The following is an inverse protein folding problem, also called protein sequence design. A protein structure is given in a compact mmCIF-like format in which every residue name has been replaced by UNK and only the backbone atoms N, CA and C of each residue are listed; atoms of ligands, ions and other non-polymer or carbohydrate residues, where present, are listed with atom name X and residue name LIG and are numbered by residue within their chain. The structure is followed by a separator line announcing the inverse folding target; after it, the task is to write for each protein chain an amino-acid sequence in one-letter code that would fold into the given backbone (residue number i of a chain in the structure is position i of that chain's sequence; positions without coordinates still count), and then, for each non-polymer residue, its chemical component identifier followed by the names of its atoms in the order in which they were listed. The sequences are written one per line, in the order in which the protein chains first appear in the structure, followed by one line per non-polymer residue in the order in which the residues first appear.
data_IF_600546940968
#
_entry.id   IF_600546940968
#
_cell.length_a   1.000
_cell.length_b   1.000
_cell.length_c   1.000
_cell.angle_alpha   90.00
_cell.angle_beta   90.00
_cell.angle_gamma   90.00
#
_symmetry.space_group_name_H-M   'P 1'
#
loop_
_entity.id
_entity.type
_entity.pdbx_description
1 polymer ?
#
# COMPACT_ATOMS: atom_id res chain seq x y z
N UNK A 1 37.29 -37.57 -22.35
CA UNK A 1 36.06 -38.00 -21.25
C UNK A 1 35.92 -36.72 -20.63
N UNK A 2 34.79 -37.04 -21.69
CA UNK A 2 33.66 -35.79 -21.62
C UNK A 2 32.36 -36.06 -20.27
N UNK A 3 32.26 -35.18 -19.40
CA UNK A 3 31.10 -35.14 -18.31
C UNK A 3 30.26 -34.47 -18.73
N UNK A 4 29.18 -34.49 -19.26
CA UNK A 4 28.42 -33.60 -19.16
C UNK A 4 27.09 -33.60 -17.92
N UNK A 5 27.26 -32.43 -17.61
CA UNK A 5 26.93 -32.21 -16.01
C UNK A 5 24.94 -31.75 -16.58
N UNK A 6 24.14 -32.47 -16.73
CA UNK A 6 22.64 -32.32 -16.91
C UNK A 6 22.26 -32.19 -15.11
N UNK A 7 21.77 -30.92 -15.80
CA UNK A 7 21.16 -29.81 -14.88
C UNK A 7 19.94 -30.35 -14.46
N UNK A 8 19.35 -31.95 -14.06
CA UNK A 8 17.51 -31.85 -14.10
C UNK A 8 16.96 -30.62 -13.52
N UNK A 9 16.36 -29.60 -14.53
CA UNK A 9 15.40 -28.82 -13.53
C UNK A 9 14.40 -29.23 -12.99
N UNK A 10 14.44 -30.29 -11.71
CA UNK A 10 13.38 -30.13 -11.03
C UNK A 10 12.77 -29.26 -10.20
N UNK A 11 11.34 -28.94 -11.60
CA UNK A 11 10.02 -28.20 -11.10
C UNK A 11 9.05 -29.11 -10.70
N UNK A 12 8.81 -29.94 -9.37
CA UNK A 12 8.11 -30.31 -8.41
C UNK A 12 6.87 -30.25 -9.27
N UNK A 13 6.43 -30.92 -10.17
CA UNK A 13 4.54 -30.65 -10.32
C UNK A 13 3.75 -31.78 -8.53
N UNK A 14 4.01 -30.20 -7.87
CA UNK A 14 2.68 -30.92 -7.25
C UNK A 14 1.25 -30.58 -8.19
N UNK A 15 0.89 -31.81 -7.95
CA UNK A 15 -0.47 -31.87 -7.64
C UNK A 15 -1.16 -31.55 -7.04
N UNK A 16 -1.65 -29.82 -6.68
CA UNK A 16 -2.59 -29.81 -5.36
C UNK A 16 -3.45 -30.14 -5.74
N UNK A 17 -3.97 -31.14 -4.66
CA UNK A 17 -5.04 -32.12 -4.49
C UNK A 17 -6.15 -31.46 -4.01
N UNK A 18 -5.69 -30.02 -2.84
CA UNK A 18 -6.77 -29.73 -2.05
C UNK A 18 -6.39 -28.29 -2.81
N UNK A 19 -7.44 -27.12 -2.30
CA UNK A 19 -8.18 -25.81 -2.67
C UNK A 19 -7.46 -24.92 -1.72
N UNK A 20 -6.12 -24.56 -1.92
CA UNK A 20 -5.50 -22.71 -0.84
C UNK A 20 -6.64 -22.20 -0.40
N UNK A 21 -6.50 -21.92 0.94
CA UNK A 21 -7.13 -20.92 1.23
C UNK A 21 -7.02 -19.46 1.43
N UNK A 22 -7.02 -19.01 0.33
CA UNK A 22 -7.07 -17.83 0.36
C UNK A 22 -7.78 -16.50 0.85
N UNK A 23 -7.07 -15.18 1.53
CA UNK A 23 -7.78 -14.26 2.07
C UNK A 23 -7.78 -13.43 1.41
N UNK A 24 -8.61 -12.58 1.12
CA UNK A 24 -9.00 -11.56 0.09
C UNK A 24 -9.15 -10.30 1.19
N UNK A 25 -8.25 -9.01 0.96
CA UNK A 25 -8.50 -8.55 1.88
C UNK A 25 -8.85 -7.05 0.81
N UNK A 26 -9.28 -6.30 1.67
CA UNK A 26 -9.89 -4.38 0.32
C UNK A 26 -10.86 -3.67 1.39
N UNK A 27 -10.49 -2.41 0.84
CA UNK A 27 -10.94 -1.83 1.57
C UNK A 27 -10.09 -0.54 2.59
N UNK A 28 -10.03 -0.33 3.99
CA UNK A 28 -8.64 0.13 3.84
C UNK A 28 -9.12 1.59 4.62
N UNK A 29 -8.10 2.18 6.02
CA UNK A 29 -7.97 3.37 6.15
C UNK A 29 -7.53 4.54 4.90
N UNK A 30 -7.82 4.54 4.16
CA UNK A 30 -7.13 5.28 3.19
C UNK A 30 -7.85 6.21 2.45
N UNK A 31 -7.70 7.15 1.71
CA UNK A 31 -8.38 8.32 0.93
C UNK A 31 -8.86 6.90 -0.53
N UNK A 32 -7.95 5.95 -0.68
CA UNK A 32 -8.27 5.18 -1.68
C UNK A 32 -9.15 4.23 -1.39
N UNK A 33 -10.27 3.84 -0.28
CA UNK A 33 -10.60 3.08 -0.27
C UNK A 33 -11.69 2.57 -0.96
N UNK A 34 -12.63 3.59 -1.37
CA UNK A 34 -13.52 3.06 -2.69
C UNK A 34 -12.79 2.42 -3.94
N UNK A 35 -11.22 3.05 -4.73
CA UNK A 35 -10.47 2.36 -5.44
C UNK A 35 -10.25 0.69 -4.80
N UNK A 36 -10.13 0.50 -3.58
CA UNK A 36 -9.67 -0.66 -3.33
C UNK A 36 -10.86 -1.92 -3.31
N UNK A 37 -11.88 -1.24 -2.96
CA UNK A 37 -13.54 -1.70 -3.38
C UNK A 37 -13.54 -2.10 -5.21
N UNK A 38 -13.47 -1.41 -5.57
CA UNK A 38 -13.60 -1.25 -7.19
C UNK A 38 -12.49 -3.04 -7.71
N UNK A 39 -11.09 -2.41 -6.99
CA UNK A 39 -9.90 -3.64 -7.44
C UNK A 39 -10.55 -4.80 -7.10
N UNK A 40 -11.27 -5.07 -6.01
CA UNK A 40 -11.35 -6.20 -5.52
C UNK A 40 -12.34 -6.68 -5.80
N UNK A 41 -13.15 -5.78 -6.69
CA UNK A 41 -14.67 -6.82 -7.53
C UNK A 41 -13.92 -7.76 -8.83
N UNK A 42 -12.49 -7.08 -9.20
CA UNK A 42 -11.91 -7.49 -10.48
C UNK A 42 -10.88 -8.91 -10.02
N UNK A 43 -10.39 -8.83 -8.85
CA UNK A 43 -9.46 -9.95 -8.05
C UNK A 43 -10.67 -10.66 -8.06
N UNK A 44 -11.52 -10.87 -7.59
CA UNK A 44 -12.57 -11.69 -7.14
C UNK A 44 -13.14 -12.29 -8.58
N UNK A 45 -13.53 -11.59 -9.34
CA UNK A 45 -13.97 -12.27 -10.69
C UNK A 45 -12.84 -12.83 -11.20
N UNK A 46 -11.89 -12.52 -11.41
CA UNK A 46 -10.10 -13.75 -11.82
C UNK A 46 -10.02 -14.53 -11.01
N UNK A 47 -10.15 -14.19 -9.71
CA UNK A 47 -9.68 -15.60 -8.89
C UNK A 47 -10.40 -17.58 -9.43
N UNK A 48 -9.20 -18.24 -10.08
CA UNK A 48 -9.75 -19.37 -9.86
C UNK A 48 -9.88 -20.00 -9.24
N UNK A 49 -11.72 -20.53 -9.11
CA UNK A 49 -12.05 -20.97 -8.07
C UNK A 49 -11.85 -22.77 -8.21
N UNK A 50 -11.08 -23.37 -8.94
CA UNK A 50 -10.73 -24.81 -8.81
C UNK A 50 -9.61 -24.71 -7.91
N UNK A 51 -8.62 -23.41 -7.78
CA UNK A 51 -7.22 -23.22 -7.17
C UNK A 51 -7.57 -22.85 -6.05
N UNK A 52 -8.17 -21.98 -5.32
CA UNK A 52 -8.85 -20.87 -4.42
C UNK A 52 -9.87 -21.22 -3.94
N UNK A 53 -10.18 -21.44 -2.16
CA UNK A 53 -10.84 -21.33 -1.50
C UNK A 53 -10.88 -19.89 -0.41
N UNK A 54 -12.05 -18.53 -1.80
CA UNK A 54 -11.96 -17.60 -0.87
C UNK A 54 -12.28 -17.18 0.41
N UNK A 55 -11.76 -16.63 1.49
CA UNK A 55 -12.37 -15.46 2.14
C UNK A 55 -12.01 -14.30 2.30
N UNK A 56 -12.99 -13.51 2.10
CA UNK A 56 -13.46 -12.07 2.44
C UNK A 56 -13.12 -11.26 3.34
N UNK A 57 -12.48 -10.46 3.48
CA UNK A 57 -12.28 -9.55 4.90
C UNK A 57 -12.02 -8.12 4.16
N UNK A 58 -12.45 -7.38 4.80
CA UNK A 58 -13.53 -5.79 4.52
C UNK A 58 -12.57 -5.17 5.67
N UNK A 59 -11.82 -4.06 5.40
CA UNK A 59 -11.24 -3.31 6.50
C UNK A 59 -12.42 -1.85 6.32
N UNK A 60 -13.20 -1.30 7.30
CA UNK A 60 -13.81 -0.11 6.81
C UNK A 60 -12.73 1.11 7.19
N UNK A 61 -13.69 1.97 6.58
CA UNK A 61 -12.40 3.31 7.12
C UNK A 61 -12.17 4.40 8.35
N UNK A 62 -12.97 3.74 9.34
CA UNK A 62 -12.23 3.54 10.55
C UNK A 62 -11.45 2.27 11.04
N UNK A 63 -11.18 1.08 10.42
CA UNK A 63 -10.11 0.44 10.75
C UNK A 63 -10.65 -0.87 11.15
N UNK A 64 -12.10 -0.83 11.45
CA UNK A 64 -12.55 -2.45 11.58
C UNK A 64 -12.49 -3.42 10.30
N UNK A 65 -12.20 -4.52 11.05
CA UNK A 65 -12.13 -5.92 10.06
C UNK A 65 -13.13 -6.41 9.96
N UNK A 66 -13.84 -6.63 9.05
CA UNK A 66 -15.18 -7.62 8.87
C UNK A 66 -15.24 -8.69 7.97
N UNK A 67 -15.55 -9.77 7.93
CA UNK A 67 -15.66 -10.94 7.25
C UNK A 67 -16.90 -11.59 7.36
N UNK A 68 -17.55 -12.21 5.88
CA UNK A 68 -18.81 -12.76 5.70
C UNK A 68 -18.54 -13.80 4.40
N UNK A 69 -19.48 -14.22 4.24
CA UNK A 69 -19.30 -14.98 2.72
C UNK A 69 -19.27 -14.31 1.81
N UNK A 70 -20.58 -12.71 1.65
CA UNK A 70 -20.36 -11.74 0.59
C UNK A 70 -19.75 -10.74 1.53
N UNK A 71 -18.94 -10.81 2.17
CA UNK A 71 -18.36 -9.13 2.47
C UNK A 71 -18.13 -7.90 1.46
N UNK A 72 -17.77 -8.14 0.30
CA UNK A 72 -17.17 -7.78 -0.56
C UNK A 72 -18.83 -6.52 -1.38
N UNK A 73 -19.80 -7.41 -1.56
CA UNK A 73 -21.18 -7.33 -1.48
C UNK A 73 -21.85 -6.11 -0.48
N UNK A 74 -21.66 -6.56 0.73
CA UNK A 74 -21.72 -5.89 1.82
C UNK A 74 -21.29 -4.52 1.96
N UNK A 75 -20.30 -4.27 1.67
CA UNK A 75 -19.72 -3.02 1.82
C UNK A 75 -19.45 -2.56 0.65
N UNK A 76 -20.28 -2.89 -0.62
CA UNK A 76 -20.56 -1.85 -2.00
C UNK A 76 -22.13 -1.79 -1.48
N UNK A 77 -22.88 -2.58 -0.36
CA UNK A 77 -24.38 -2.11 -0.56
C UNK A 77 -24.86 -1.19 1.01
N UNK A 78 -23.37 -1.13 1.94
CA UNK A 78 -23.67 -0.39 3.47
C UNK A 78 -24.26 -1.46 4.35
N UNK A 79 -24.47 -2.63 4.02
CA UNK A 79 -24.89 -3.96 5.06
C UNK A 79 -23.94 -4.35 5.64
N UNK A 80 -23.32 -3.63 6.71
CA UNK A 80 -22.20 -4.44 7.45
C UNK A 80 -22.36 -5.03 8.53
N UNK A 81 -24.19 -4.53 8.52
CA UNK A 81 -24.12 -5.23 10.14
C UNK A 81 -24.24 -6.67 10.02
N UNK A 82 -24.53 -7.40 8.76
CA UNK A 82 -24.69 -8.97 8.28
C UNK A 82 -23.10 -9.45 8.41
N UNK A 83 -22.25 -8.88 8.54
CA UNK A 83 -20.92 -8.76 8.85
C UNK A 83 -20.57 -9.45 10.32
N UNK A 84 -19.43 -10.28 10.62
CA UNK A 84 -18.69 -10.45 12.13
C UNK A 84 -17.22 -9.76 11.68
N UNK A 85 -17.13 -9.43 13.00
CA UNK A 85 -15.34 -8.81 13.26
C UNK A 85 -14.62 -9.77 12.86
N UNK A 86 -13.48 -9.69 11.78
CA UNK A 86 -12.31 -10.73 11.56
C UNK A 86 -10.92 -9.94 12.46
N UNK A 87 -10.83 -11.54 12.81
CA UNK A 87 -8.97 -11.41 13.11
C UNK A 87 -8.22 -12.47 12.47
N UNK A 88 -6.96 -12.43 12.53
CA UNK A 88 -5.97 -12.87 11.70
C UNK A 88 -5.18 -13.38 13.41
N UNK A 89 -4.51 -14.30 13.35
CA UNK A 89 -3.63 -14.66 14.61
C UNK A 89 -3.57 -15.88 14.40
N UNK A 90 -1.99 -15.88 14.60
CA UNK A 90 -1.12 -17.40 14.61
C UNK A 90 -1.42 -18.05 15.69
N UNK A 91 -1.95 -19.35 15.03
CA UNK A 91 -1.86 -20.84 16.09
C UNK A 91 -1.01 -21.72 15.32
N UNK A 92 0.16 -21.81 17.18
CA UNK A 92 0.86 -23.17 16.70
C UNK A 92 1.80 -22.78 15.50
N UNK A 93 2.12 -21.83 15.14
CA UNK A 93 3.33 -20.99 14.24
C UNK A 93 2.19 -21.00 12.70
N UNK A 94 0.89 -21.00 12.46
CA UNK A 94 0.14 -21.19 11.45
C UNK A 94 -1.06 -20.18 11.73
N UNK A 95 -1.04 -19.23 10.38
CA UNK A 95 -1.66 -18.29 10.32
C UNK A 95 -3.12 -18.74 10.30
N UNK A 96 -3.93 -17.83 11.33
CA UNK A 96 -5.78 -18.60 10.89
C UNK A 96 -6.41 -17.06 11.03
N UNK A 97 -7.53 -17.25 10.38
CA UNK A 97 -8.56 -16.40 10.19
C UNK A 97 -9.60 -16.57 11.16
N UNK A 98 -10.26 -15.86 12.34
CA UNK A 98 -10.94 -16.03 13.06
C UNK A 98 -12.10 -14.80 12.88
N UNK A 99 -13.68 -14.88 13.40
CA UNK A 99 -14.15 -14.30 13.17
C UNK A 99 -14.33 -14.12 15.36
N UNK A 100 -14.48 -12.86 15.78
CA UNK A 100 -14.78 -12.55 17.25
C UNK A 100 -16.26 -11.96 17.50
N UNK A 101 -16.74 -12.73 18.38
CA UNK A 101 -18.15 -12.25 19.25
C UNK A 101 -17.42 -11.79 20.86
N UNK A 102 -17.48 -10.90 20.99
CA UNK A 102 -17.71 -10.40 22.40
C UNK A 102 -15.95 -11.23 22.58
N UNK A 103 -15.72 -11.60 23.65
CA UNK A 103 -14.71 -12.13 24.27
C UNK A 103 -14.78 -13.42 23.51
N UNK A 104 -15.70 -14.19 22.71
CA UNK A 104 -14.87 -15.16 22.03
C UNK A 104 -14.19 -15.53 20.70
N UNK A 105 -13.59 -16.02 20.35
CA UNK A 105 -12.72 -16.90 19.07
C UNK A 105 -13.55 -17.36 18.09
N UNK A 106 -13.82 -17.68 16.87
CA UNK A 106 -13.85 -19.02 16.43
C UNK A 106 -13.35 -18.78 15.20
N UNK A 107 -12.43 -20.03 15.06
CA UNK A 107 -12.22 -20.31 13.72
C UNK A 107 -12.93 -20.66 12.40
N UNK A 108 -12.40 -20.00 11.55
CA UNK A 108 -13.39 -19.75 10.48
C UNK A 108 -11.79 -20.84 9.15
N UNK A 109 -11.10 -20.43 9.47
CA UNK A 109 -10.18 -21.22 8.35
C UNK A 109 -8.55 -21.03 8.70
N UNK A 110 -7.00 -22.05 8.70
CA UNK A 110 -6.47 -21.64 8.13
C UNK A 110 -5.72 -21.19 6.97
N UNK A 111 -4.78 -20.11 6.96
CA UNK A 111 -4.66 -18.91 6.11
C UNK A 111 -3.36 -19.61 4.89
N UNK A 112 -3.45 -20.11 3.67
CA UNK A 112 -2.13 -20.36 3.10
C UNK A 112 -2.22 -19.09 2.57
N UNK A 113 -2.59 -18.20 1.91
CA UNK A 113 -1.94 -17.01 1.14
C UNK A 113 -3.15 -15.99 1.47
N UNK A 114 -2.23 -14.85 1.88
CA UNK A 114 -3.68 -13.33 1.35
C UNK A 114 -3.51 -12.69 0.74
N UNK A 115 -4.00 -12.29 -0.09
CA UNK A 115 -3.94 -11.16 -0.94
C UNK A 115 -4.57 -9.89 -0.82
N UNK A 116 -3.92 -8.96 -0.45
CA UNK A 116 -4.26 -7.51 -0.07
C UNK A 116 -4.55 -6.43 -1.29
N UNK A 117 -5.43 -6.44 -1.59
CA UNK A 117 -6.39 -5.22 -2.49
C UNK A 117 -6.41 -4.03 -1.71
N UNK A 118 -5.42 -3.37 -0.92
CA UNK A 118 -5.48 -2.10 -0.20
C UNK A 118 -4.40 -1.31 -1.15
N UNK A 119 -5.26 0.05 -1.08
CA UNK A 119 -4.40 1.08 -1.61
C UNK A 119 -3.55 2.37 -0.60
N UNK A 120 -2.79 2.80 -1.05
CA UNK A 120 -2.52 3.54 -0.59
C UNK A 120 -2.10 3.46 1.27
N UNK A 121 -2.20 4.49 1.75
CA UNK A 121 -1.47 4.28 3.37
C UNK A 121 -2.62 3.11 4.28
N UNK A 122 -1.40 2.46 4.82
CA UNK A 122 -1.34 1.36 5.59
C UNK A 122 -2.08 -0.22 4.99
N UNK A 123 -1.81 0.24 3.47
CA UNK A 123 -1.88 -1.08 2.67
C UNK A 123 -0.92 -1.14 1.78
N UNK A 124 0.00 0.16 1.12
CA UNK A 124 1.50 -0.26 0.20
C UNK A 124 2.59 0.52 1.01
N UNK A 125 2.24 1.05 2.57
CA UNK A 125 3.28 1.43 2.92
C UNK A 125 3.67 0.66 3.97
N UNK A 126 4.06 -0.64 3.82
CA UNK A 126 5.18 -1.69 4.64
C UNK A 126 3.73 -1.95 6.19
N UNK A 127 2.70 -1.15 6.25
CA UNK A 127 2.31 -1.17 7.76
C UNK A 127 1.36 -3.16 7.81
N UNK A 128 0.77 -2.98 6.65
CA UNK A 128 0.33 -4.08 6.56
C UNK A 128 0.82 -5.31 6.25
N UNK A 129 1.94 -5.08 5.67
CA UNK A 129 2.85 -6.50 5.47
C UNK A 129 3.67 -7.04 6.34
N UNK A 130 3.97 -5.61 7.60
CA UNK A 130 4.69 -6.18 8.93
C UNK A 130 3.72 -6.73 9.57
N UNK A 131 2.00 -6.23 9.60
CA UNK A 131 1.38 -7.32 10.48
C UNK A 131 1.52 -9.32 9.58
N UNK A 132 1.40 -8.83 8.15
CA UNK A 132 1.74 -10.32 7.63
C UNK A 132 2.81 -11.10 8.09
N UNK A 133 3.67 -10.63 7.84
CA UNK A 133 5.40 -11.13 8.13
C UNK A 133 5.10 -11.58 10.12
N UNK A 134 4.71 -10.70 10.51
CA UNK A 134 4.48 -11.10 12.49
C UNK A 134 3.37 -12.59 12.47
N UNK A 135 2.88 -12.37 12.02
CA UNK A 135 1.51 -13.14 11.46
C UNK A 135 2.53 -14.80 11.04
N UNK A 136 3.43 -14.26 10.39
CA UNK A 136 3.59 -15.97 9.66
C UNK A 136 2.97 -16.46 8.04
N UNK A 137 2.32 -15.32 7.89
CA UNK A 137 1.20 -15.27 6.32
C UNK A 137 2.15 -14.83 4.97
N UNK A 138 2.16 -16.14 4.76
CA UNK A 138 2.21 -15.48 3.14
C UNK A 138 1.24 -15.01 2.58
N UNK A 139 2.14 -13.50 1.54
CA UNK A 139 1.45 -12.77 1.02
C UNK A 139 1.63 -12.28 -0.24
N UNK A 140 0.29 -12.05 -1.55
CA UNK A 140 0.86 -11.15 -2.32
C UNK A 140 1.59 -10.01 -2.32
N UNK A 141 2.41 -9.80 -2.90
CA UNK A 141 3.03 -8.16 -3.80
C UNK A 141 4.18 -7.97 -2.49
N UNK A 142 4.68 -6.69 -2.54
CA UNK A 142 6.54 -6.44 -1.99
C UNK A 142 6.31 -6.92 -0.61
N UNK A 143 7.08 -6.92 0.22
CA UNK A 143 7.92 -7.03 1.16
C UNK A 143 7.60 -5.42 2.24
N UNK A 144 7.94 -5.72 3.61
CA UNK A 144 7.65 -4.46 4.53
C UNK A 144 9.08 -3.34 3.55
N UNK A 145 10.20 -3.56 3.42
CA UNK A 145 11.09 -2.30 3.56
C UNK A 145 10.46 -2.14 1.94
N UNK A 146 10.27 -2.99 0.92
CA UNK A 146 9.92 -2.51 -0.62
C UNK A 146 8.80 -1.91 -0.52
N UNK A 147 7.70 -1.74 0.36
CA UNK A 147 6.55 -1.46 0.31
C UNK A 147 6.83 0.14 0.87
N UNK A 148 7.29 0.45 2.23
CA UNK A 148 7.68 1.23 2.92
C UNK A 148 8.93 2.37 2.02
N UNK A 149 10.02 1.64 1.49
CA UNK A 149 10.45 2.67 0.56
C UNK A 149 9.62 3.23 -0.72
N UNK A 150 9.53 2.41 -1.69
CA UNK A 150 8.40 2.59 -2.78
C UNK A 150 7.31 4.02 -2.59
N UNK A 151 6.75 3.57 -1.37
CA UNK A 151 5.41 4.78 -0.92
C UNK A 151 5.87 5.94 -0.96
N UNK A 152 7.78 5.95 0.16
CA UNK A 152 7.96 7.24 0.20
C UNK A 152 9.11 8.29 -0.79
N UNK A 153 8.26 8.96 -1.39
CA UNK A 153 8.79 9.63 -2.58
C UNK A 153 10.22 9.91 -2.22
N UNK A 154 10.52 10.92 -0.68
CA UNK A 154 12.21 11.00 -0.84
C UNK A 154 12.81 10.32 -0.44
N UNK A 155 12.79 9.10 0.43
CA UNK A 155 13.23 7.72 0.30
C UNK A 155 13.83 7.01 -0.80
N UNK A 156 12.80 6.82 -1.68
CA UNK A 156 12.78 6.34 -3.09
C UNK A 156 13.89 7.19 -3.91
N UNK A 157 13.32 8.34 -3.89
CA UNK A 157 14.59 9.22 -4.59
C UNK A 157 16.25 9.22 -3.98
N UNK A 158 16.28 9.08 -2.71
CA UNK A 158 17.41 9.05 -2.18
C UNK A 158 17.79 7.03 -2.62
N UNK A 159 17.20 6.38 -2.47
CA UNK A 159 17.70 4.79 -2.94
C UNK A 159 18.18 5.25 -4.80
N UNK A 160 17.17 5.75 -5.17
CA UNK A 160 17.47 5.89 -7.07
C UNK A 160 18.87 6.55 -7.24
N UNK A 161 19.11 7.49 -6.30
CA UNK A 161 20.47 8.21 -6.30
C UNK A 161 21.90 7.72 -6.10
N UNK A 162 21.75 6.58 -5.36
CA UNK A 162 22.50 5.66 -4.30
C UNK A 162 23.01 5.08 -5.51
N UNK A 163 22.06 4.60 -6.58
CA UNK A 163 22.29 3.64 -7.79
C UNK A 163 23.04 4.12 -9.39
N UNK A 164 22.53 5.30 -8.76
CA UNK A 164 22.75 6.69 -10.48
C UNK A 164 21.68 6.30 -11.32
N UNK A 165 20.45 6.26 -10.48
CA UNK A 165 19.16 6.65 -11.52
C UNK A 165 18.84 7.63 -11.47
N UNK A 166 18.63 8.33 -12.41
CA UNK A 166 18.45 9.88 -12.87
C UNK A 166 17.12 10.32 -12.40
N UNK A 167 16.77 11.05 -11.35
CA UNK A 167 16.05 11.91 -10.95
C UNK A 167 15.89 13.01 -10.85
N UNK A 168 14.51 13.87 -10.93
CA UNK A 168 14.58 15.62 -10.49
C UNK A 168 15.34 15.99 -9.21
N UNK A 169 15.49 17.02 -9.31
CA UNK A 169 16.09 18.31 -8.64
C UNK A 169 15.06 18.08 -7.32
N UNK A 170 15.25 18.17 -5.98
CA UNK A 170 14.32 18.19 -4.97
C UNK A 170 14.82 18.64 -4.05
N UNK A 171 14.21 18.88 -2.82
CA UNK A 171 14.46 19.20 -1.45
C UNK A 171 13.40 18.70 -0.42
N UNK A 172 13.81 18.12 0.60
CA UNK A 172 12.63 17.93 1.80
C UNK A 172 12.81 18.19 2.80
N UNK A 173 11.69 18.88 2.97
CA UNK A 173 11.17 19.78 4.20
C UNK A 173 10.56 19.25 5.34
N UNK A 174 10.60 19.47 6.62
CA UNK A 174 9.69 18.74 7.65
C UNK A 174 8.10 19.77 7.66
N UNK A 175 7.43 19.01 8.56
CA UNK A 175 6.02 20.27 8.65
C UNK A 175 6.74 21.27 9.66
N UNK A 176 7.60 20.89 10.93
CA UNK A 176 8.06 21.63 11.80
C UNK A 176 8.42 22.92 11.18
N UNK A 177 9.50 22.51 10.03
CA UNK A 177 10.39 23.97 9.22
C UNK A 177 8.77 24.91 8.68
N UNK A 178 8.63 24.18 7.88
CA UNK A 178 7.61 25.15 7.02
C UNK A 178 6.23 26.11 8.58
N UNK A 179 6.01 24.99 9.38
CA UNK A 179 5.06 25.52 10.31
C UNK A 179 5.92 27.01 11.30
N UNK A 180 7.27 26.82 11.23
CA UNK A 180 7.88 27.79 12.11
C UNK A 180 8.73 28.54 11.67
N UNK A 181 9.49 28.54 10.12
CA UNK A 181 9.90 28.93 9.52
C UNK A 181 9.80 29.25 7.88
N UNK A 182 8.48 29.59 7.67
CA UNK A 182 8.24 29.37 6.33
C UNK A 182 9.38 30.36 5.69
N UNK A 183 9.37 31.51 5.46
CA UNK A 183 10.39 32.71 4.99
C UNK A 183 11.58 31.43 4.47
N UNK A 184 12.20 31.01 5.28
CA UNK A 184 13.72 30.57 4.86
C UNK A 184 13.21 28.83 4.19
N UNK A 185 11.65 28.36 4.75
CA UNK A 185 11.39 27.06 4.34
C UNK A 185 11.55 27.64 2.55
N UNK A 186 10.85 28.80 2.41
CA UNK A 186 10.32 29.32 0.68
C UNK A 186 11.72 29.36 -0.01
N UNK A 187 12.56 30.37 0.65
CA UNK A 187 14.21 30.54 -0.09
C UNK A 187 14.61 29.55 -0.36
N UNK A 188 15.14 28.26 0.34
CA UNK A 188 15.52 27.08 0.11
C UNK A 188 14.63 26.23 -1.07
N UNK A 189 13.58 25.88 -0.56
CA UNK A 189 12.29 25.58 -2.11
C UNK A 189 12.99 25.95 -3.29
N UNK A 190 12.91 27.20 -3.48
CA UNK A 190 13.23 28.18 -4.66
C UNK A 190 14.27 27.90 -5.14
N UNK A 191 15.75 27.22 -4.35
CA UNK A 191 16.83 26.90 -4.99
C UNK A 191 16.98 25.71 -5.48
N UNK A 192 15.57 24.43 -5.63
CA UNK A 192 15.72 23.71 -6.01
C UNK A 192 15.53 23.60 -7.51
N UNK A 193 15.22 24.78 -8.28
CA UNK A 193 14.77 24.61 -9.39
C UNK A 193 13.94 26.15 -9.53
N UNK A 194 14.09 26.61 -10.90
CA UNK A 194 12.94 27.95 -11.76
C UNK A 194 11.46 27.09 -11.57
N UNK A 195 10.72 28.30 -11.33
CA UNK A 195 9.27 27.47 -11.26
C UNK A 195 8.72 26.93 -12.85
N UNK A 196 7.98 26.15 -13.18
CA UNK A 196 6.92 25.42 -12.02
C UNK A 196 7.95 24.57 -11.37
N UNK A 197 7.30 24.29 -9.63
CA UNK A 197 7.88 23.50 -8.44
C UNK A 197 6.48 22.63 -8.64
N UNK A 198 6.98 21.06 -8.25
CA UNK A 198 5.77 20.29 -7.35
C UNK A 198 5.88 20.43 -6.11
N UNK A 199 5.31 20.73 -5.14
CA UNK A 199 4.82 20.08 -3.72
C UNK A 199 4.31 19.40 -3.71
N UNK A 200 4.64 18.22 -2.68
CA UNK A 200 4.11 16.98 -2.53
C UNK A 200 3.99 16.22 -0.71
N UNK A 201 3.25 15.71 -0.92
CA UNK A 201 3.55 15.14 0.97
C UNK A 201 4.68 13.62 0.12
N UNK A 202 5.28 13.22 1.42
CA UNK A 202 6.10 12.35 1.03
C UNK A 202 5.45 11.10 0.69
N UNK A 203 5.00 10.98 2.03
CA UNK A 203 3.85 9.37 2.29
C UNK A 203 2.61 9.17 2.20
N UNK A 204 1.97 9.72 0.66
CA UNK A 204 1.05 9.62 0.14
C UNK A 204 0.60 9.10 -1.74
N UNK A 205 -0.42 8.50 -1.53
CA UNK A 205 -0.81 8.05 -2.86
C UNK A 205 -1.82 8.94 -3.69
N UNK A 206 -2.15 8.68 -4.61
CA UNK A 206 -3.57 9.09 -5.63
C UNK A 206 -3.59 11.07 -5.57
N UNK A 207 -1.83 11.40 -5.80
CA UNK A 207 -1.98 12.84 -5.81
C UNK A 207 -2.59 13.59 -4.57
N UNK A 208 -2.99 13.36 -3.67
CA UNK A 208 -3.86 13.63 -2.73
C UNK A 208 -2.68 14.99 -1.53
N UNK A 209 -2.91 16.14 -2.20
CA UNK A 209 -1.85 17.04 -1.43
C UNK A 209 -0.71 17.44 -2.58
N UNK A 210 -0.64 17.19 -3.65
CA UNK A 210 0.17 17.42 -4.58
C UNK A 210 -0.50 18.53 -5.51
N UNK A 211 0.49 19.91 -5.04
CA UNK A 211 0.10 21.19 -5.80
C UNK A 211 1.42 21.38 -6.84
N UNK A 212 1.13 22.15 -8.15
CA UNK A 212 1.80 22.93 -9.01
C UNK A 212 2.15 24.05 -8.78
N UNK A 213 3.15 24.37 -8.38
CA UNK A 213 3.42 26.31 -7.68
C UNK A 213 4.29 26.61 -9.13
N UNK A 214 3.83 28.16 -9.92
CA UNK A 214 4.46 28.88 -10.37
C UNK A 214 4.81 29.74 -9.71
N UNK A 215 4.76 30.55 -8.71
CA UNK A 215 5.49 31.70 -7.93
C UNK A 215 5.62 31.44 -6.34
N UNK A 216 6.03 32.18 -6.04
CA UNK A 216 6.26 32.14 -3.97
C UNK A 216 5.20 32.06 -3.80
N UNK A 217 4.15 32.77 -4.13
CA UNK A 217 2.88 32.84 -3.16
C UNK A 217 1.94 31.34 -3.50
N UNK A 218 1.62 30.49 -4.68
CA UNK A 218 1.37 29.69 -4.88
C UNK A 218 2.08 28.49 -3.53
N UNK A 219 3.49 28.52 -4.05
CA UNK A 219 4.51 27.52 -3.21
C UNK A 219 4.19 27.59 -1.56
N UNK A 220 4.33 28.81 -1.06
CA UNK A 220 3.83 28.99 0.41
C UNK A 220 2.09 28.24 0.65
N UNK A 221 1.58 28.31 -0.36
CA UNK A 221 0.29 27.88 0.11
C UNK A 221 0.21 26.24 -0.19
N UNK A 222 0.88 25.87 -0.91
CA UNK A 222 1.01 24.38 -1.29
C UNK A 222 2.11 23.75 -0.05
N UNK A 223 2.82 23.84 0.86
CA UNK A 223 3.73 23.75 1.53
C UNK A 223 2.82 24.03 2.60
N UNK A 224 2.15 24.74 3.04
CA UNK A 224 1.39 24.78 4.43
C UNK A 224 -0.06 23.82 4.26
N UNK A 225 -0.52 23.78 3.02
CA UNK A 225 -1.17 22.16 2.44
C UNK A 225 -0.88 20.83 2.60
N UNK A 226 0.44 21.04 1.85
CA UNK A 226 0.70 19.34 2.12
C UNK A 226 1.37 19.29 3.06
N UNK A 227 2.11 20.33 4.19
CA UNK A 227 2.27 19.93 5.57
C UNK A 227 0.89 19.34 6.61
N UNK A 228 -0.30 19.70 6.19
CA UNK A 228 -1.29 19.10 7.02
C UNK A 228 -1.25 17.22 6.70
N UNK A 229 -1.00 17.01 5.78
CA UNK A 229 -1.53 15.28 5.02
C UNK A 229 -0.07 14.57 5.85
N UNK A 230 1.38 15.17 5.85
CA UNK A 230 2.84 14.52 6.16
C UNK A 230 3.47 15.64 6.71
N UNK A 231 4.23 14.62 7.42
CA UNK A 231 5.61 15.43 8.33
C UNK A 231 6.20 15.86 7.02
N UNK A 232 6.52 15.37 6.02
CA UNK A 232 7.42 15.10 5.34
C UNK A 232 7.24 15.97 3.93
N UNK A 233 8.02 16.76 3.40
CA UNK A 233 7.11 17.32 2.32
C UNK A 233 8.25 17.80 1.36
N UNK A 234 8.06 17.14 0.00
CA UNK A 234 9.21 17.23 -1.13
C UNK A 234 8.67 18.55 -2.01
N UNK A 235 9.72 18.85 -2.31
CA UNK A 235 9.52 20.20 -3.19
C UNK A 235 10.46 19.46 -4.08
N UNK A 236 9.99 19.44 -5.59
CA UNK A 236 10.80 19.05 -6.74
C UNK A 236 10.68 19.51 -8.08
N UNK A 237 11.46 20.14 -9.11
CA UNK A 237 11.33 20.65 -10.23
C UNK A 237 10.42 20.11 -11.05
N UNK A 238 9.38 21.16 -11.69
CA UNK A 238 8.42 20.59 -12.43
C UNK A 238 8.81 20.93 -14.06
N UNK A 239 9.07 19.52 -14.67
CA UNK A 239 9.17 19.25 -15.84
C UNK A 239 7.71 18.93 -16.81
N UNK A 240 7.92 19.23 -18.37
CA UNK A 240 7.30 18.89 -19.20
C UNK A 240 7.70 17.53 -19.79
N UNK A 241 6.85 16.39 -19.08
CA UNK A 241 7.32 14.80 -19.33
C UNK A 241 6.13 14.31 -20.31
N UNK A 242 6.47 13.09 -21.07
CA UNK A 242 5.79 11.88 -21.42
C UNK A 242 5.55 11.12 -20.04
N UNK A 243 4.04 10.82 -19.70
CA UNK A 243 4.20 10.06 -18.36
C UNK A 243 3.99 8.44 -18.81
N UNK A 244 4.61 7.62 -18.29
CA UNK A 244 4.49 6.01 -19.08
C UNK A 244 4.36 5.43 -17.59
N UNK A 245 3.30 4.33 -17.61
CA UNK A 245 2.74 3.56 -16.55
C UNK A 245 3.62 1.98 -17.04
N UNK A 246 3.64 1.50 -16.04
CA UNK A 246 3.97 0.31 -16.63
C UNK A 246 3.49 -1.09 -15.67
N UNK A 247 2.71 -1.91 -16.13
CA UNK A 247 1.96 -2.74 -14.91
C UNK A 247 2.42 -4.43 -15.18
#
# INVERSE_FOLDING_TARGET
MSTSNSKSNCWVNLKMTEKLNLVLIFGGRSGEHAVSLRSAKSVLAALDADKYRVFQVGITTDGLWLTGANAHAAFLSGGLDALREAVIVSEHGKPCLYTRAGNELSKITSIDVIFPVLHGTFGEDGTIQGLFEIQNCAYVGAGVLGSSVAMDKAVCKHVMESIHLPVLEYAVFTRSEIKNNLAQTIEEAEKVAPYPLFVKPANLGSSVGINKTRNREELAAALREAARFDRRILVERGILAREIEIS
#
